data_IF_277485697118
#
_entry.id   IF_277485697118
#
_cell.length_a   1.000
_cell.length_b   1.000
_cell.length_c   1.000
_cell.angle_alpha   90.00
_cell.angle_beta   90.00
_cell.angle_gamma   90.00
#
_symmetry.space_group_name_H-M   'P 1'
#
loop_
_entity.id
_entity.type
_entity.pdbx_description
1 polymer ?
#
# COMPACT_ATOMS: atom_id res chain seq x y z
N UNK A 1 -22.27 41.12 6.21
CA UNK A 1 -22.73 39.66 6.75
C UNK A 1 -20.77 39.19 6.55
N UNK A 2 -20.12 39.68 7.54
CA UNK A 2 -18.86 38.96 7.85
C UNK A 2 -18.78 37.41 7.49
N UNK A 3 -18.19 36.71 6.64
CA UNK A 3 -18.60 34.96 6.95
C UNK A 3 -17.48 34.68 7.74
N UNK A 4 -17.74 34.48 8.89
CA UNK A 4 -16.93 33.89 10.23
C UNK A 4 -16.29 32.56 9.70
N UNK A 5 -15.06 32.03 8.69
CA UNK A 5 -14.68 31.02 8.63
C UNK A 5 -14.05 30.31 10.18
N UNK A 6 -14.28 29.78 10.47
CA UNK A 6 -14.21 28.78 12.07
C UNK A 6 -12.72 28.25 11.71
N UNK A 7 -11.55 28.50 12.45
CA UNK A 7 -10.29 27.82 12.65
C UNK A 7 -10.54 26.35 13.01
N UNK A 8 -9.22 25.82 11.91
CA UNK A 8 -8.98 24.10 12.55
C UNK A 8 -9.60 24.18 13.98
N UNK A 9 -9.03 24.86 15.05
CA UNK A 9 -8.80 24.70 16.13
C UNK A 9 -10.45 24.75 17.57
N UNK A 10 -10.96 25.88 16.53
CA UNK A 10 -12.42 26.32 16.79
C UNK A 10 -13.13 25.10 16.27
N UNK A 11 -13.09 24.60 15.09
CA UNK A 11 -14.12 23.38 15.42
C UNK A 11 -13.41 22.00 15.96
N UNK A 12 -11.80 22.00 16.26
CA UNK A 12 -11.71 21.08 17.21
C UNK A 12 -12.45 20.88 18.64
N UNK A 13 -12.49 22.42 19.02
CA UNK A 13 -12.86 22.53 20.14
C UNK A 13 -14.34 22.34 20.55
N UNK A 14 -15.15 22.46 19.50
CA UNK A 14 -16.39 22.42 19.72
C UNK A 14 -17.05 20.91 19.56
N UNK A 15 -16.36 20.23 18.93
CA UNK A 15 -16.40 18.20 18.99
C UNK A 15 -15.57 17.87 20.34
N UNK A 16 -14.50 18.04 20.97
CA UNK A 16 -14.17 17.40 21.89
C UNK A 16 -15.45 18.31 23.23
N UNK A 17 -16.10 19.65 23.17
CA UNK A 17 -16.99 19.41 24.26
C UNK A 17 -18.09 19.01 24.58
N UNK A 18 -18.32 17.99 23.22
CA UNK A 18 -19.49 16.63 23.43
C UNK A 18 -20.69 17.29 23.33
N UNK A 19 -21.17 18.43 22.53
CA UNK A 19 -22.60 18.96 22.57
C UNK A 19 -23.01 17.71 21.67
N UNK A 20 -24.37 17.28 22.00
CA UNK A 20 -25.22 15.81 21.48
C UNK A 20 -25.87 16.56 20.36
N UNK A 21 -26.12 17.07 19.46
CA UNK A 21 -26.12 18.04 18.13
C UNK A 21 -25.51 17.36 17.45
N UNK A 22 -26.18 15.99 16.62
CA UNK A 22 -26.52 15.67 15.29
C UNK A 22 -26.39 16.44 14.16
N UNK A 23 -24.80 16.68 13.66
CA UNK A 23 -24.70 17.95 12.63
C UNK A 23 -25.52 17.31 11.64
N UNK A 24 -26.91 17.53 10.92
CA UNK A 24 -27.14 17.12 10.27
C UNK A 24 -26.73 16.93 9.18
N UNK A 25 -27.02 15.43 8.16
CA UNK A 25 -26.33 15.21 7.05
C UNK A 25 -25.92 15.91 5.46
N UNK A 26 -26.17 16.87 5.68
CA UNK A 26 -25.88 18.06 4.34
C UNK A 26 -25.19 18.77 4.44
N UNK A 27 -24.21 19.17 5.18
CA UNK A 27 -23.19 19.73 5.06
C UNK A 27 -21.80 19.81 4.86
N UNK A 28 -21.40 19.73 3.70
CA UNK A 28 -19.74 18.83 3.46
C UNK A 28 -18.98 20.44 3.31
N UNK A 29 -20.06 21.21 2.83
CA UNK A 29 -19.78 23.28 2.10
C UNK A 29 -19.16 23.74 3.18
N UNK A 30 -19.03 23.74 4.46
CA UNK A 30 -18.70 25.04 5.63
C UNK A 30 -17.62 25.32 6.19
N UNK A 31 -16.44 24.01 6.45
CA UNK A 31 -15.42 24.30 6.78
C UNK A 31 -13.84 24.31 6.07
N UNK A 32 -13.53 24.38 4.83
CA UNK A 32 -12.49 24.71 3.89
C UNK A 32 -11.76 23.81 4.22
N UNK A 33 -11.41 22.74 5.30
CA UNK A 33 -10.64 21.46 5.27
C UNK A 33 -11.08 20.10 5.22
N UNK A 34 -10.35 19.16 5.25
CA UNK A 34 -10.58 17.97 4.77
C UNK A 34 -9.49 16.88 5.45
N UNK A 35 -10.43 15.99 6.59
CA UNK A 35 -9.36 15.37 7.58
C UNK A 35 -8.99 14.26 6.22
N UNK A 36 -7.77 14.19 6.82
CA UNK A 36 -6.75 12.32 6.07
C UNK A 36 -7.52 11.36 7.14
N UNK A 37 -7.82 10.40 6.88
CA UNK A 37 -7.75 9.00 7.51
C UNK A 37 -6.26 8.03 7.35
N UNK A 38 -6.01 7.19 8.17
CA UNK A 38 -5.36 5.98 8.03
C UNK A 38 -5.86 5.18 7.06
N UNK A 39 -4.80 4.77 5.94
CA UNK A 39 -4.96 3.48 5.37
C UNK A 39 -5.42 2.28 5.86
N UNK A 40 -5.91 1.60 5.86
CA UNK A 40 -6.34 0.45 6.80
C UNK A 40 -5.17 -0.88 6.12
N UNK A 41 -5.27 -1.27 4.50
CA UNK A 41 -4.94 -2.31 4.16
C UNK A 41 -3.35 -1.95 3.51
N UNK A 42 -2.30 -0.89 4.25
CA UNK A 42 -1.03 -0.46 3.62
C UNK A 42 -0.34 -1.84 4.29
N UNK A 43 -0.02 -2.92 3.04
CA UNK A 43 1.03 -4.32 3.58
C UNK A 43 2.40 -3.93 3.57
N UNK A 44 2.80 -2.66 2.82
CA UNK A 44 4.37 -2.63 2.75
C UNK A 44 4.55 -0.90 2.66
N UNK A 45 6.27 -0.68 2.65
CA UNK A 45 6.63 0.67 2.35
C UNK A 45 7.19 0.86 3.69
N UNK A 46 7.37 2.11 3.46
CA UNK A 46 7.84 3.05 5.02
C UNK A 46 7.57 4.30 5.16
N UNK A 47 6.74 5.00 4.23
CA UNK A 47 5.72 6.31 4.35
C UNK A 47 4.38 5.70 4.75
N UNK A 48 3.71 6.15 5.60
CA UNK A 48 2.59 6.33 5.88
C UNK A 48 1.28 6.15 4.69
N UNK A 49 0.76 5.70 4.47
CA UNK A 49 -0.45 6.35 3.31
C UNK A 49 -1.55 6.23 3.93
N UNK A 50 -2.06 7.84 3.98
CA UNK A 50 -3.41 7.97 4.50
C UNK A 50 -4.43 8.03 3.57
N UNK A 51 -5.53 8.84 3.47
CA UNK A 51 -6.88 8.57 2.41
C UNK A 51 -7.82 9.57 2.86
N UNK A 52 -8.32 10.26 1.42
CA UNK A 52 -9.09 11.48 1.37
C UNK A 52 -9.99 10.66 1.02
N UNK A 53 -11.51 10.95 2.01
CA UNK A 53 -13.00 10.02 1.35
C UNK A 53 -12.52 8.25 1.24
N UNK A 54 -12.99 7.70 0.64
CA UNK A 54 -12.70 6.13 0.45
C UNK A 54 -11.86 5.63 -1.21
N UNK A 55 -11.96 6.59 -1.95
CA UNK A 55 -11.64 5.98 -3.11
C UNK A 55 -10.18 6.89 -3.44
N UNK A 56 -9.60 7.53 -2.10
CA UNK A 56 -8.30 8.48 -2.95
C UNK A 56 -7.34 7.98 -1.97
N UNK A 57 -6.18 7.71 -2.08
CA UNK A 57 -4.98 7.44 -0.87
C UNK A 57 -4.34 9.01 -1.43
N UNK A 58 -3.93 9.38 -0.31
CA UNK A 58 -2.67 10.16 0.46
C UNK A 58 -1.25 9.90 0.32
N UNK A 59 -0.19 9.52 -0.56
CA UNK A 59 0.77 8.91 -0.32
C UNK A 59 1.59 10.53 -0.50
N UNK A 60 2.90 10.51 0.41
CA UNK A 60 3.97 11.70 0.51
C UNK A 60 4.51 12.03 -0.57
N UNK A 61 4.65 13.38 -0.90
CA UNK A 61 5.36 13.64 -1.74
C UNK A 61 6.74 13.60 -2.39
N UNK A 62 6.96 13.14 -3.33
CA UNK A 62 8.44 12.96 -4.09
C UNK A 62 8.19 13.25 -5.09
N UNK A 63 9.52 14.82 -5.43
CA UNK A 63 9.42 15.21 -6.73
C UNK A 63 9.27 14.14 -8.11
N UNK A 64 10.07 13.21 -8.08
CA UNK A 64 10.57 12.06 -8.71
C UNK A 64 9.38 11.19 -8.98
N UNK A 65 8.29 10.64 -7.85
CA UNK A 65 7.22 10.13 -8.21
C UNK A 65 5.78 10.99 -8.85
N UNK A 66 6.21 12.25 -8.67
CA UNK A 66 4.93 13.50 -9.41
C UNK A 66 5.27 13.83 -10.92
N UNK A 67 6.78 13.68 -10.78
CA UNK A 67 7.25 13.81 -12.59
C UNK A 67 6.88 12.39 -13.31
N UNK A 68 6.93 11.63 -12.41
CA UNK A 68 6.71 10.24 -13.22
C UNK A 68 5.07 10.11 -13.69
N UNK A 69 4.46 10.65 -13.01
CA UNK A 69 2.56 10.36 -13.03
C UNK A 69 2.56 11.77 -14.53
N UNK A 70 3.08 12.68 -14.02
CA UNK A 70 3.16 13.82 -15.10
C UNK A 70 3.41 13.28 -16.35
N UNK A 71 4.05 12.71 -16.80
CA UNK A 71 4.89 11.91 -17.66
C UNK A 71 5.09 10.72 -18.55
N UNK A 72 4.16 10.10 -17.83
CA UNK A 72 3.80 8.28 -17.92
C UNK A 72 2.73 8.77 -19.21
N UNK A 73 3.21 7.44 -19.70
CA UNK A 73 2.61 7.12 -21.46
C UNK A 73 1.30 6.78 -21.26
N UNK A 74 0.38 7.00 -22.32
CA UNK A 74 -0.72 6.51 -22.70
C UNK A 74 -1.10 5.18 -22.58
N UNK A 75 0.05 4.50 -22.81
CA UNK A 75 -0.30 2.80 -22.99
C UNK A 75 -0.11 2.38 -21.64
N UNK A 76 0.90 3.31 -21.02
CA UNK A 76 1.39 2.70 -19.25
C UNK A 76 0.43 2.92 -18.35
N UNK A 77 -0.51 4.02 -18.26
CA UNK A 77 -1.51 4.45 -17.70
C UNK A 77 -2.55 3.76 -16.70
N UNK A 78 -2.82 2.96 -18.02
CA UNK A 78 -4.13 1.97 -17.58
C UNK A 78 -3.18 0.92 -16.13
N UNK A 79 -2.27 1.12 -16.16
CA UNK A 79 -1.57 -0.53 -15.42
C UNK A 79 -0.98 0.16 -13.96
N UNK A 80 -1.30 1.24 -13.93
CA UNK A 80 -0.57 2.19 -12.41
C UNK A 80 -2.05 2.71 -12.33
N UNK A 81 -1.77 3.20 -10.41
CA UNK A 81 -3.10 4.00 -9.83
C UNK A 81 -3.22 4.95 -10.31
N UNK A 82 -4.77 5.54 -10.83
CA UNK A 82 -4.75 6.76 -11.47
C UNK A 82 -4.15 8.24 -10.69
N UNK A 83 -3.41 9.26 -10.79
CA UNK A 83 -3.13 10.05 -10.46
C UNK A 83 -4.48 11.47 -10.30
N UNK A 84 -4.57 11.54 -9.40
CA UNK A 84 -5.85 12.42 -9.41
C UNK A 84 -5.17 14.38 -8.06
N UNK A 85 -4.22 14.20 -8.34
CA UNK A 85 -3.49 15.72 -8.10
C UNK A 85 -2.62 15.91 -6.99
N UNK A 86 -2.97 16.95 -6.13
CA UNK A 86 -1.94 16.91 -5.36
C UNK A 86 -2.75 17.73 -4.07
N UNK A 87 -2.32 17.57 -2.56
CA UNK A 87 -3.13 18.69 -1.49
C UNK A 87 -1.86 18.85 -0.58
N UNK A 88 -2.07 19.66 0.30
CA UNK A 88 -1.33 20.09 1.42
C UNK A 88 -2.16 19.99 2.50
N UNK A 89 -1.75 19.85 3.75
CA UNK A 89 -2.24 19.16 4.69
C UNK A 89 -1.47 19.80 6.02
N UNK A 90 -1.74 20.15 7.48
CA UNK A 90 -1.02 20.68 8.12
C UNK A 90 -1.59 19.38 9.26
N UNK A 91 -0.38 19.05 10.38
CA UNK A 91 -0.99 18.46 11.18
C UNK A 91 -0.86 19.11 12.56
N UNK A 92 -1.82 18.74 13.44
CA UNK A 92 -2.11 19.43 14.48
C UNK A 92 -2.23 18.63 16.05
N UNK A 93 -1.54 18.29 17.03
CA UNK A 93 -1.33 17.53 17.95
C UNK A 93 -2.32 18.12 19.16
N UNK A 94 -2.68 17.30 19.75
CA UNK A 94 -3.93 17.56 20.41
C UNK A 94 -4.09 17.54 21.92
N UNK A 95 -3.92 18.21 22.96
CA UNK A 95 -3.89 18.29 24.47
C UNK A 95 -3.98 16.56 25.00
N UNK A 96 -4.25 15.96 24.24
CA UNK A 96 -5.18 14.15 24.81
C UNK A 96 -3.89 13.37 24.10
N UNK A 97 -2.61 13.56 23.08
CA UNK A 97 -1.85 12.49 22.50
C UNK A 97 -2.36 12.31 20.94
N UNK A 98 -3.84 12.82 20.72
CA UNK A 98 -3.77 12.73 19.45
C UNK A 98 -3.59 13.42 18.38
N UNK A 99 -3.09 12.80 17.00
CA UNK A 99 -2.72 13.53 15.73
C UNK A 99 -3.40 13.37 14.99
N UNK A 100 -3.84 14.53 14.42
CA UNK A 100 -4.80 14.95 13.47
C UNK A 100 -3.50 15.51 12.18
N UNK A 101 -4.09 14.80 10.94
CA UNK A 101 -4.22 15.80 9.47
C UNK A 101 -5.15 16.31 8.87
N UNK A 102 -5.31 17.73 8.75
CA UNK A 102 -6.16 18.07 8.31
C UNK A 102 -5.50 19.13 6.78
N UNK A 103 -6.29 18.63 5.62
CA UNK A 103 -5.78 19.06 4.16
C UNK A 103 -6.49 20.13 3.94
N UNK A 104 -5.73 20.90 3.05
CA UNK A 104 -6.76 22.22 2.65
C UNK A 104 -6.77 22.43 1.00
N UNK A 105 -7.85 22.04 0.30
CA UNK A 105 -8.61 22.06 -0.96
C UNK A 105 -7.55 23.25 -1.61
N UNK A 106 -6.98 23.00 -2.83
CA UNK A 106 -6.64 24.05 -3.00
C UNK A 106 -7.83 24.98 -4.03
N UNK A 107 -8.36 26.12 -4.22
CA UNK A 107 -9.35 26.89 -4.76
C UNK A 107 -9.01 26.18 -6.62
N UNK A 108 -8.42 25.32 -6.94
CA UNK A 108 -8.42 25.27 -8.35
C UNK A 108 -8.48 23.67 -8.44
N UNK A 109 -9.14 22.95 -7.59
CA UNK A 109 -9.92 21.68 -7.21
C UNK A 109 -11.09 22.03 -6.79
N UNK A 110 -12.11 21.85 -8.00
CA UNK A 110 -13.62 21.69 -6.89
C UNK A 110 -14.22 20.85 -6.09
N UNK A 111 -14.37 21.33 -4.85
CA UNK A 111 -14.96 20.32 -4.01
C UNK A 111 -15.81 19.18 -4.42
N UNK A 112 -16.38 19.29 -5.61
CA UNK A 112 -17.09 18.27 -5.89
C UNK A 112 -16.14 16.98 -6.94
N UNK A 113 -15.28 17.15 -6.68
CA UNK A 113 -14.04 16.09 -7.17
C UNK A 113 -13.48 14.69 -5.65
N UNK A 114 -14.29 15.27 -4.74
CA UNK A 114 -13.97 14.20 -3.63
C UNK A 114 -15.28 13.95 -2.94
N UNK A 115 -14.84 12.38 -2.77
CA UNK A 115 -16.00 12.04 -2.34
C UNK A 115 -16.10 11.74 -0.78
N UNK A 116 -16.75 13.12 -0.54
CA UNK A 116 -16.60 13.68 1.04
C UNK A 116 -18.46 13.17 1.69
N UNK A 117 -18.88 12.50 1.36
CA UNK A 117 -20.30 11.76 1.71
C UNK A 117 -20.25 11.00 2.86
N UNK A 118 -18.66 10.64 3.80
CA UNK A 118 -18.54 9.82 5.20
C UNK A 118 -18.52 11.33 5.95
N UNK A 119 -19.52 12.15 6.66
CA UNK A 119 -19.50 12.64 7.73
C UNK A 119 -19.28 11.15 8.88
N UNK A 120 -18.88 10.86 9.56
CA UNK A 120 -18.87 10.44 11.03
C UNK A 120 -18.16 9.69 11.91
N UNK A 121 -16.54 9.83 11.13
CA UNK A 121 -15.28 9.27 11.83
C UNK A 121 -14.44 9.87 11.82
N UNK A 122 -14.03 10.79 12.28
CA UNK A 122 -12.52 11.53 12.90
C UNK A 122 -11.58 10.09 13.00
N UNK A 123 -11.26 9.92 12.04
CA UNK A 123 -10.25 9.16 12.70
C UNK A 123 -9.00 9.40 14.07
N UNK A 124 -9.31 9.53 14.66
CA UNK A 124 -8.22 9.48 16.19
C UNK A 124 -7.22 8.51 16.25
N UNK A 125 -6.23 8.92 15.92
CA UNK A 125 -4.78 8.13 15.99
C UNK A 125 -4.00 8.63 17.60
N UNK A 126 -4.04 7.66 18.42
CA UNK A 126 -3.66 8.08 19.62
C UNK A 126 -2.17 8.17 19.59
N UNK A 127 -1.28 9.06 19.48
CA UNK A 127 0.33 9.08 20.01
C UNK A 127 0.36 8.64 21.70
N UNK A 128 0.84 8.13 22.23
CA UNK A 128 0.80 8.07 24.03
C UNK A 128 1.36 9.09 24.62
N UNK A 129 0.20 10.13 25.32
CA UNK A 129 0.36 11.04 26.21
C UNK A 129 1.98 11.02 26.80
N UNK A 130 1.92 12.35 27.56
CA UNK A 130 3.21 13.25 27.97
C UNK A 130 3.65 11.97 28.75
N UNK A 131 4.58 11.52 28.28
CA UNK A 131 5.77 11.27 29.21
C UNK A 131 6.50 9.77 28.26
N UNK A 132 6.91 10.22 27.20
CA UNK A 132 8.58 9.68 26.55
C UNK A 132 9.56 9.51 26.98
N UNK A 133 9.60 8.89 28.33
CA UNK A 133 11.04 7.78 28.43
C UNK A 133 10.21 7.30 27.01
N UNK A 134 11.84 7.05 26.27
CA UNK A 134 12.27 6.13 25.75
C UNK A 134 12.18 4.39 25.79
N UNK A 135 10.68 4.41 27.13
CA UNK A 135 11.21 2.80 27.33
C UNK A 135 10.99 2.33 26.05
N UNK A 136 11.48 1.53 25.59
CA UNK A 136 11.52 0.39 24.17
C UNK A 136 10.42 -0.92 24.64
N UNK A 137 9.83 -0.69 26.26
CA UNK A 137 9.67 -2.50 26.40
C UNK A 137 8.18 -2.90 26.10
N UNK A 138 7.56 -1.77 25.42
CA UNK A 138 6.19 -2.12 25.09
C UNK A 138 5.88 -1.68 23.94
N UNK A 139 6.66 -1.75 21.97
CA UNK A 139 6.06 -1.44 21.44
C UNK A 139 5.38 -3.37 20.79
N UNK A 140 3.95 -2.82 20.29
CA UNK A 140 3.54 -3.73 19.43
C UNK A 140 4.27 -3.97 18.05
N UNK A 141 5.73 -4.79 18.47
CA UNK A 141 6.61 -5.31 17.28
C UNK A 141 5.91 -6.19 16.27
N UNK A 142 5.62 -5.85 14.92
CA UNK A 142 5.20 -6.41 13.88
C UNK A 142 6.12 -7.38 13.88
N UNK A 143 5.61 -8.76 14.30
CA UNK A 143 6.71 -10.05 14.98
C UNK A 143 6.83 -10.41 12.93
N UNK A 144 7.22 -9.76 12.64
CA UNK A 144 7.34 -10.16 10.53
C UNK A 144 5.69 -11.44 10.03
N UNK A 145 5.56 -11.68 10.83
CA UNK A 145 3.96 -12.49 10.26
C UNK A 145 3.16 -12.48 11.84
N UNK A 146 1.79 -11.79 11.27
CA UNK A 146 1.01 -11.91 12.19
C UNK A 146 -0.90 -12.56 11.71
N UNK A 147 -1.64 -12.78 12.71
CA UNK A 147 -2.93 -13.33 12.57
C UNK A 147 -3.33 -12.49 13.16
N UNK A 148 -4.79 -11.92 12.46
CA UNK A 148 -5.38 -10.37 12.87
C UNK A 148 -6.41 -10.79 12.33
N UNK A 149 -7.77 -10.41 13.26
CA UNK A 149 -9.06 -10.72 13.03
C UNK A 149 -9.49 -9.97 11.81
N UNK A 150 -10.21 -10.45 10.59
CA UNK A 150 -10.87 -9.57 9.66
C UNK A 150 -11.88 -8.44 10.18
N UNK A 151 -12.23 -8.70 11.32
CA UNK A 151 -13.27 -7.37 12.17
C UNK A 151 -12.21 -6.22 12.72
N UNK A 152 -10.75 -6.99 12.65
CA UNK A 152 -9.88 -6.18 12.98
C UNK A 152 -9.50 -5.34 11.51
N UNK A 153 -9.67 -3.92 11.54
CA UNK A 153 -9.79 -3.39 9.78
C UNK A 153 -8.22 -3.36 9.44
N UNK A 154 -7.20 -3.23 10.58
CA UNK A 154 -5.97 -2.35 10.21
C UNK A 154 -5.04 -3.37 9.99
N UNK A 155 -4.33 -3.28 9.10
CA UNK A 155 -2.99 -4.19 9.13
C UNK A 155 -1.91 -3.75 10.18
N UNK A 156 -1.25 -4.75 10.95
CA UNK A 156 -0.56 -3.97 11.84
C UNK A 156 1.13 -3.45 10.98
N UNK A 157 1.34 -3.64 9.61
CA UNK A 157 2.44 -3.28 9.27
C UNK A 157 2.27 -1.30 9.08
N UNK A 158 0.36 -1.39 8.30
CA UNK A 158 0.18 0.21 8.37
C UNK A 158 0.18 0.84 9.74
N UNK A 159 0.18 0.23 10.65
CA UNK A 159 -0.27 0.93 12.24
C UNK A 159 0.79 1.54 12.55
N UNK A 160 2.07 0.50 12.51
CA UNK A 160 3.60 0.76 12.55
C UNK A 160 4.00 1.55 11.58
N UNK A 161 3.62 1.95 9.94
CA UNK A 161 4.02 3.04 9.46
C UNK A 161 3.37 4.78 9.73
N UNK A 162 2.15 4.51 10.21
CA UNK A 162 1.77 5.56 10.46
C UNK A 162 1.68 5.99 11.51
N UNK A 163 2.16 4.91 12.72
CA UNK A 163 3.12 5.83 14.40
C UNK A 163 3.93 5.93 14.22
N UNK A 164 4.99 6.34 13.34
CA UNK A 164 6.32 6.43 12.68
C UNK A 164 6.17 7.50 11.90
N UNK A 165 5.59 7.25 10.83
CA UNK A 165 5.12 8.83 10.34
C UNK A 165 5.03 9.53 11.62
N UNK A 166 3.71 10.05 11.99
CA UNK A 166 3.12 10.83 13.02
C UNK A 166 3.42 11.14 13.77
N UNK A 167 4.66 10.25 14.75
CA UNK A 167 5.57 10.56 15.47
C UNK A 167 7.20 11.39 14.71
N UNK A 168 7.32 11.12 13.49
CA UNK A 168 7.65 12.53 12.70
C UNK A 168 7.52 13.01 12.30
N UNK A 169 6.23 13.76 12.33
CA UNK A 169 5.11 15.16 11.69
C UNK A 169 5.31 15.60 13.10
N UNK A 170 4.93 15.26 14.39
CA UNK A 170 5.52 15.95 15.66
C UNK A 170 6.62 16.96 15.81
N UNK A 171 7.88 16.00 15.44
CA UNK A 171 8.91 16.80 15.59
C UNK A 171 9.12 17.57 14.85
N UNK A 172 8.08 18.15 13.64
CA UNK A 172 8.21 18.90 12.53
C UNK A 172 7.74 19.73 12.54
N UNK A 173 6.80 19.86 13.59
CA UNK A 173 5.76 21.22 14.05
C UNK A 173 4.78 21.09 13.09
N UNK A 174 3.93 22.38 13.04
CA UNK A 174 3.44 22.61 12.06
C UNK A 174 3.58 23.35 10.56
N UNK A 175 4.32 22.55 10.07
CA UNK A 175 4.40 22.70 8.62
C UNK A 175 3.35 22.35 7.54
N UNK A 176 3.43 23.01 6.35
CA UNK A 176 2.77 21.76 5.69
C UNK A 176 3.49 21.17 4.78
N UNK A 177 2.74 19.78 4.50
CA UNK A 177 3.15 18.13 3.92
C UNK A 177 2.53 18.19 2.58
N UNK A 178 2.91 17.99 1.62
CA UNK A 178 2.46 17.97 0.21
C UNK A 178 2.05 16.43 0.25
N UNK A 179 1.19 15.76 -0.59
CA UNK A 179 0.88 14.17 -0.69
C UNK A 179 0.16 14.81 -2.42
N UNK A 180 0.82 13.23 -2.92
CA UNK A 180 -0.26 13.45 -4.15
C UNK A 180 -1.01 12.44 -3.96
N UNK A 181 -2.28 12.72 -4.66
CA UNK A 181 -4.25 11.89 -4.32
C UNK A 181 -3.63 10.56 -5.16
N UNK A 182 -3.87 9.76 -5.22
CA UNK A 182 -3.63 8.47 -6.34
C UNK A 182 -4.82 7.60 -5.90
N UNK A 183 -5.42 6.88 -6.92
CA UNK A 183 -6.91 5.87 -7.00
C UNK A 183 -6.58 4.69 -5.09
N UNK A 184 -7.24 4.42 -4.80
CA UNK A 184 -7.35 3.60 -3.39
C UNK A 184 -8.02 2.67 -4.34
N UNK A 185 -7.09 1.58 -4.74
CA UNK A 185 -6.87 0.51 -5.25
C UNK A 185 -7.96 -0.69 -4.45
N UNK A 186 -8.01 -0.62 -3.11
CA UNK A 186 -8.26 -1.50 -2.65
C UNK A 186 -10.41 -1.14 -2.16
N UNK A 187 -10.57 0.15 -2.63
CA UNK A 187 -11.53 0.75 -2.05
C UNK A 187 -12.81 -0.43 -2.76
N UNK A 188 -13.05 -0.74 -3.82
CA UNK A 188 -14.13 -2.37 -4.68
C UNK A 188 -14.01 -3.02 -3.61
N UNK A 189 -13.12 -3.41 -2.35
CA UNK A 189 -12.74 -4.65 -1.99
C UNK A 189 -13.40 -4.53 -0.41
N UNK A 190 -14.15 -5.59 0.13
CA UNK A 190 -14.60 -5.46 1.10
C UNK A 190 -13.64 -5.79 2.45
N UNK A 191 -13.16 -7.04 1.96
CA UNK A 191 -12.22 -8.33 2.46
C UNK A 191 -10.62 -8.44 1.15
N UNK A 192 -9.98 -7.32 1.25
CA UNK A 192 -8.67 -7.11 0.13
C UNK A 192 -8.14 -7.65 0.70
N UNK A 193 -7.26 -8.94 -0.08
CA UNK A 193 -6.30 -10.02 -0.07
C UNK A 193 -5.08 -8.99 -1.00
N UNK A 194 -4.17 -8.82 -0.41
CA UNK A 194 -3.00 -7.77 -1.06
C UNK A 194 -1.75 -8.09 -0.96
N UNK A 195 -1.29 -8.61 -1.99
CA UNK A 195 0.04 -8.82 -2.33
C UNK A 195 1.36 -8.16 -2.85
N UNK A 196 2.17 -7.17 -2.27
CA UNK A 196 3.04 -6.22 -2.79
C UNK A 196 4.56 -7.13 -2.95
N UNK A 197 4.68 -7.31 -4.43
CA UNK A 197 5.71 -8.31 -5.07
C UNK A 197 6.89 -6.71 -5.87
N UNK A 198 8.22 -6.95 -4.84
CA UNK A 198 9.03 -5.77 -5.53
C UNK A 198 9.47 -6.59 -6.43
N UNK A 199 9.90 -5.56 -7.89
CA UNK A 199 10.18 -6.62 -9.25
C UNK A 199 11.77 -5.69 -9.52
N UNK A 200 12.04 -6.35 -10.21
CA UNK A 200 13.32 -6.06 -11.02
C UNK A 200 14.64 -6.80 -9.90
N UNK A 201 15.88 -6.53 -10.71
CA UNK A 201 17.48 -7.34 -10.23
C UNK A 201 17.95 -5.98 -9.61
N UNK A 202 17.27 -4.75 -9.91
CA UNK A 202 18.56 -3.13 -9.47
C UNK A 202 17.29 -2.90 -8.45
N UNK A 203 16.84 -2.21 -7.37
CA UNK A 203 16.65 -1.69 -6.66
C UNK A 203 17.46 0.01 -6.69
N UNK A 204 18.12 0.59 -7.12
CA UNK A 204 17.95 2.08 -6.49
C UNK A 204 18.28 2.52 -7.95
N UNK A 205 17.75 3.67 -7.86
CA UNK A 205 17.97 4.67 -9.31
C UNK A 205 19.18 5.45 -9.54
N UNK A 206 19.39 5.96 -10.46
CA UNK A 206 20.56 6.33 -10.98
C UNK A 206 21.63 7.51 -10.40
N UNK A 207 20.62 8.42 -9.28
CA UNK A 207 20.60 9.44 -8.35
C UNK A 207 21.19 8.73 -7.25
N UNK A 208 21.44 7.97 -6.87
CA UNK A 208 21.64 6.85 -5.31
C UNK A 208 23.18 7.19 -5.12
N UNK A 209 23.15 7.53 -3.93
CA UNK A 209 24.50 8.06 -3.09
C UNK A 209 24.89 6.17 -3.28
N UNK A 210 26.41 6.17 -2.95
CA UNK A 210 27.44 4.67 -3.21
C UNK A 210 26.45 4.23 -1.60
N UNK A 211 26.25 5.00 -0.86
CA UNK A 211 25.87 3.93 0.32
C UNK A 211 24.30 3.34 0.23
N UNK A 212 23.59 4.19 -0.59
CA UNK A 212 22.20 3.75 -0.94
C UNK A 212 22.50 2.53 -2.05
N UNK A 213 23.67 2.69 -2.87
CA UNK A 213 23.51 1.30 -3.76
C UNK A 213 24.27 0.40 -3.47
N UNK A 214 25.13 0.46 -2.40
CA UNK A 214 25.37 -1.22 -1.33
C UNK A 214 24.19 -1.29 -0.71
N UNK A 215 23.46 -0.83 -0.28
CA UNK A 215 22.37 -1.33 0.96
C UNK A 215 21.47 -2.27 0.07
N UNK A 216 21.11 -1.37 -1.25
CA UNK A 216 20.37 -2.12 -2.14
C UNK A 216 20.32 -2.98 -2.50
N UNK A 217 21.61 -3.18 -3.39
CA UNK A 217 22.53 -4.33 -3.87
C UNK A 217 22.38 -5.39 -2.56
N UNK A 218 23.10 -5.14 -1.46
CA UNK A 218 22.95 -6.27 -0.54
C UNK A 218 21.55 -6.99 -0.40
N UNK A 219 20.75 -6.12 -0.14
CA UNK A 219 19.36 -6.70 -0.03
C UNK A 219 18.96 -7.55 -1.59
N UNK A 220 19.37 -7.05 -2.12
CA UNK A 220 18.93 -7.67 -3.66
C UNK A 220 19.47 -9.13 -3.46
N UNK A 221 20.82 -8.90 -3.23
CA UNK A 221 22.02 -10.80 -3.32
C UNK A 221 21.22 -11.22 -2.11
N UNK A 222 20.78 -11.12 -0.69
CA UNK A 222 19.98 -11.40 0.23
C UNK A 222 18.72 -12.31 -0.42
N UNK A 223 18.22 -11.38 -1.12
CA UNK A 223 16.47 -12.04 -1.41
C UNK A 223 16.52 -12.95 -2.56
N UNK A 224 15.31 -13.42 -2.89
CA UNK A 224 14.99 -13.51 -4.18
C UNK A 224 14.82 -12.82 -5.37
N UNK A 225 15.23 -11.78 -5.35
CA UNK A 225 15.40 -10.39 -6.52
C UNK A 225 16.42 -10.95 -6.98
N UNK A 226 17.58 -10.96 -6.17
CA UNK A 226 18.86 -11.70 -7.29
C UNK A 226 18.34 -12.82 -8.42
N UNK A 227 17.75 -14.14 -7.64
CA UNK A 227 17.66 -15.25 -8.36
C UNK A 227 16.72 -14.73 -9.41
N UNK A 228 15.23 -14.58 -9.17
CA UNK A 228 14.12 -14.57 -10.20
C UNK A 228 13.46 -12.91 -10.20
N UNK A 229 14.56 -11.66 -10.00
CA UNK A 229 13.64 -10.53 -10.48
C UNK A 229 12.68 -10.46 -9.88
N UNK A 230 12.22 -10.81 -8.58
CA UNK A 230 10.80 -10.35 -7.81
C UNK A 230 11.24 -11.37 -6.23
N UNK A 231 10.76 -10.26 -5.59
CA UNK A 231 10.75 -10.93 -3.93
C UNK A 231 9.43 -10.27 -3.26
N UNK A 232 8.67 -10.77 -2.41
CA UNK A 232 7.66 -10.40 -1.63
C UNK A 232 7.82 -9.43 -0.35
N UNK A 233 6.89 -8.57 -0.57
CA UNK A 233 7.54 -7.30 0.49
C UNK A 233 6.34 -6.78 0.65
N UNK A 234 5.47 -7.54 0.80
CA UNK A 234 4.25 -6.81 1.84
C UNK A 234 3.14 -8.51 1.59
N UNK A 235 2.10 -8.85 2.72
CA UNK A 235 1.21 -9.30 2.06
C UNK A 235 0.22 -9.33 3.39
N UNK A 236 -1.30 -9.20 3.28
CA UNK A 236 -2.06 -9.92 3.80
C UNK A 236 -3.26 -10.89 3.32
N UNK A 237 -3.58 -11.71 3.61
CA UNK A 237 -4.55 -12.46 3.03
C UNK A 237 -5.81 -13.19 3.92
N UNK A 238 -6.38 -13.36 3.75
CA UNK A 238 -8.09 -13.61 4.36
C UNK A 238 -8.24 -15.44 4.68
N UNK A 239 -8.56 -16.12 5.21
CA UNK A 239 -8.91 -17.52 5.84
C UNK A 239 -9.92 -17.12 5.97
N UNK A 240 -11.07 -17.91 5.26
CA UNK A 240 -12.51 -17.79 5.34
C UNK A 240 -13.00 -18.60 5.82
N UNK A 241 -12.50 -19.66 6.62
CA UNK A 241 -12.51 -20.78 7.56
C UNK A 241 -12.71 -19.96 9.56
N UNK A 242 -11.35 -18.95 9.65
CA UNK A 242 -10.78 -18.50 10.43
C UNK A 242 -11.36 -17.15 10.40
N UNK A 243 -11.84 -16.55 9.75
CA UNK A 243 -12.06 -15.03 9.75
C UNK A 243 -11.18 -14.03 10.49
N UNK A 244 -9.69 -14.62 9.84
CA UNK A 244 -8.47 -13.99 9.74
C UNK A 244 -7.80 -13.61 8.85
N UNK A 245 -6.89 -12.19 8.74
CA UNK A 245 -5.92 -12.20 8.04
C UNK A 245 -4.67 -12.44 8.27
N UNK A 246 -3.43 -13.29 8.16
CA UNK A 246 -2.00 -13.39 8.09
C UNK A 246 -1.69 -12.52 7.37
N UNK A 247 -1.00 -11.40 8.03
CA UNK A 247 -0.29 -10.50 7.33
C UNK A 247 1.38 -10.82 7.39
N UNK A 248 2.04 -10.45 6.43
CA UNK A 248 3.37 -10.68 6.46
C UNK A 248 4.61 -9.61 6.02
N UNK A 249 5.45 -9.14 6.54
CA UNK A 249 5.76 -7.73 5.93
C UNK A 249 7.25 -7.97 4.95
N UNK A 250 8.00 -7.01 4.67
CA UNK A 250 8.90 -6.89 3.98
C UNK A 250 10.36 -7.59 4.30
N UNK A 251 10.00 -7.86 6.07
CA UNK A 251 11.36 -8.54 6.57
C UNK A 251 11.24 -10.34 6.57
N UNK A 252 10.13 -10.66 6.50
CA UNK A 252 9.42 -12.40 5.99
C UNK A 252 10.20 -12.34 4.56
N UNK A 253 9.47 -11.24 3.85
CA UNK A 253 9.73 -11.41 2.72
C UNK A 253 11.27 -11.42 2.19
N UNK A 254 12.26 -10.93 2.98
CA UNK A 254 13.44 -10.93 2.76
C UNK A 254 14.52 -12.22 2.92
N UNK A 255 13.78 -12.73 3.97
CA UNK A 255 14.42 -14.37 4.71
C UNK A 255 14.01 -15.06 3.55
N UNK A 256 13.02 -15.23 2.93
CA UNK A 256 12.33 -16.61 2.29
C UNK A 256 13.95 -16.79 0.99
N UNK A 257 13.71 -18.23 0.84
CA UNK A 257 14.21 -18.78 -0.09
C UNK A 257 13.35 -19.01 -1.69
N UNK A 258 13.83 -18.99 -3.03
CA UNK A 258 12.72 -19.23 -3.91
C UNK A 258 11.91 -20.25 -3.75
N UNK A 259 11.91 -21.54 -3.10
CA UNK A 259 10.93 -22.19 -2.26
C UNK A 259 9.70 -21.84 -1.64
N UNK A 260 10.26 -20.68 -0.52
CA UNK A 260 9.72 -20.14 0.52
C UNK A 260 8.93 -18.89 -0.48
N UNK A 261 9.46 -18.29 -1.36
CA UNK A 261 8.28 -17.21 -2.09
C UNK A 261 7.30 -18.33 -2.92
N UNK A 262 7.56 -19.10 -3.56
CA UNK A 262 6.35 -19.92 -3.95
C UNK A 262 5.25 -20.38 -3.15
N UNK A 263 6.02 -21.21 -1.93
CA UNK A 263 4.73 -21.25 -0.70
C UNK A 263 4.10 -20.66 -0.27
N UNK A 264 4.60 -19.07 -0.01
CA UNK A 264 3.78 -17.83 -0.07
C UNK A 264 2.70 -17.40 -1.16
N UNK A 265 3.43 -17.19 -2.34
CA UNK A 265 2.20 -17.24 -3.61
C UNK A 265 1.27 -18.61 -3.45
N UNK A 266 1.19 -19.46 -3.08
CA UNK A 266 0.10 -21.09 -2.99
C UNK A 266 -0.70 -20.54 -1.80
N UNK A 267 0.19 -19.69 -0.58
CA UNK A 267 -0.43 -19.18 0.32
C UNK A 267 -1.49 -18.24 -0.21
N UNK A 268 -0.95 -17.33 -0.57
CA UNK A 268 -1.63 -15.95 -1.29
C UNK A 268 -3.49 -16.24 -1.78
N UNK A 269 -3.28 -17.06 -3.00
CA UNK A 269 -4.29 -17.93 -3.54
C UNK A 269 -5.01 -18.97 -2.89
N UNK A 270 -4.80 -19.22 -1.24
CA UNK A 270 -5.23 -20.21 -0.38
C UNK A 270 -6.52 -19.76 0.16
N UNK A 271 -7.70 -19.42 -0.21
CA UNK A 271 -9.16 -18.59 1.04
C UNK A 271 -9.13 -19.29 2.24
N UNK A 272 -8.04 -20.74 2.41
CA UNK A 272 -8.58 -21.38 3.23
C UNK A 272 -9.70 -22.62 3.18
N UNK A 273 -10.48 -22.43 2.30
CA UNK A 273 -11.37 -23.51 1.81
C UNK A 273 -10.75 -24.26 0.28
N UNK A 274 -10.65 -23.27 -0.43
CA UNK A 274 -10.15 -23.95 -1.49
C UNK A 274 -8.97 -22.80 -2.35
N UNK A 275 -8.08 -23.76 -3.23
CA UNK A 275 -6.72 -23.31 -3.78
C UNK A 275 -7.47 -22.26 -5.32
N UNK A 276 -7.30 -21.14 -4.73
CA UNK A 276 -8.29 -19.98 -5.77
C UNK A 276 -7.69 -19.77 -7.40
N UNK A 277 -7.84 -21.01 -8.04
CA UNK A 277 -6.84 -21.35 -9.49
C UNK A 277 -7.88 -20.57 -10.60
N UNK A 278 -8.87 -20.08 -10.53
CA UNK A 278 -9.47 -19.05 -11.62
C UNK A 278 -8.70 -17.90 -11.13
N UNK A 279 -7.65 -17.33 -9.88
CA UNK A 279 -7.53 -16.02 -9.68
C UNK A 279 -6.62 -16.09 -10.35
N UNK A 280 -5.86 -16.81 -10.48
CA UNK A 280 -4.49 -17.27 -10.81
C UNK A 280 -4.39 -17.09 -12.75
N UNK A 281 -5.59 -18.04 -13.17
CA UNK A 281 -5.72 -17.86 -14.69
C UNK A 281 -5.70 -16.62 -14.69
N UNK A 282 -6.44 -16.07 -14.34
CA UNK A 282 -6.98 -14.71 -14.55
C UNK A 282 -5.49 -13.41 -14.22
N UNK A 283 -4.81 -13.97 -13.41
CA UNK A 283 -3.67 -12.95 -13.29
C UNK A 283 -2.75 -13.12 -13.87
N UNK A 284 -2.83 -14.44 -14.96
CA UNK A 284 -1.44 -14.81 -15.71
C UNK A 284 -1.86 -13.93 -17.25
N UNK A 285 -3.37 -13.83 -17.60
CA UNK A 285 -3.65 -12.84 -18.52
C UNK A 285 -3.03 -11.21 -18.17
N UNK A 286 -3.22 -10.74 -16.92
CA UNK A 286 -3.11 -9.42 -16.79
C UNK A 286 -1.59 -9.32 -16.41
N UNK A 287 -0.89 -10.51 -16.33
CA UNK A 287 0.74 -10.43 -16.14
C UNK A 287 1.39 -10.21 -17.44
N UNK A 288 0.42 -11.17 -18.77
CA UNK A 288 1.05 -11.38 -19.97
C UNK A 288 1.02 -9.72 -20.85
N UNK A 289 -0.45 -9.37 -20.24
CA UNK A 289 -0.59 -7.93 -20.74
C UNK A 289 0.24 -6.91 -20.35
N UNK A 290 0.63 -6.54 -19.10
CA UNK A 290 1.61 -5.83 -18.48
C UNK A 290 2.65 -6.26 -19.03
N UNK A 291 3.29 -7.19 -19.34
CA UNK A 291 4.68 -7.66 -19.49
C UNK A 291 4.88 -7.28 -21.05
N UNK A 292 3.88 -7.31 -22.10
CA UNK A 292 4.04 -6.66 -23.50
C UNK A 292 4.05 -5.16 -23.37
N UNK A 293 3.20 -4.49 -22.35
CA UNK A 293 3.22 -2.94 -21.88
C UNK A 293 4.89 -2.66 -21.73
N UNK A 294 5.61 -3.47 -21.20
CA UNK A 294 6.58 -3.16 -20.53
C UNK A 294 7.77 -3.63 -21.89
N UNK A 295 7.49 -4.59 -22.62
CA UNK A 295 8.22 -4.99 -23.83
C UNK A 295 8.48 -3.34 -24.81
N UNK A 296 7.27 -2.66 -24.87
CA UNK A 296 7.17 -1.35 -25.51
C UNK A 296 7.48 -0.36 -24.85
N UNK A 297 7.77 -0.05 -23.32
CA UNK A 297 7.99 0.85 -22.78
C UNK A 297 9.54 0.89 -22.81
N UNK A 298 10.11 1.18 -24.21
CA UNK A 298 11.58 1.68 -24.47
C UNK A 298 11.73 3.09 -23.35
N UNK A 299 13.19 2.81 -22.70
CA UNK A 299 13.90 4.00 -21.91
C UNK A 299 13.42 4.13 -20.57
N UNK A 300 11.85 3.42 -20.28
CA UNK A 300 11.20 2.93 -19.01
C UNK A 300 12.23 2.16 -17.95
N UNK A 301 12.56 2.64 -16.90
CA UNK A 301 13.18 2.01 -15.54
C UNK A 301 12.40 1.88 -14.46
N UNK A 302 12.16 0.91 -13.50
CA UNK A 302 10.78 0.65 -12.59
C UNK A 302 12.42 0.61 -11.35
N UNK A 303 13.07 1.52 -10.68
CA UNK A 303 13.99 0.62 -9.91
C UNK A 303 13.02 1.06 -8.22
N UNK A 304 12.95 -0.04 -7.76
CA UNK A 304 12.58 -0.10 -6.26
C UNK A 304 11.20 0.10 -6.21
N UNK A 305 10.25 -0.38 -7.67
CA UNK A 305 8.83 -0.52 -7.63
C UNK A 305 8.50 -1.56 -7.90
N UNK A 306 6.85 -1.86 -7.22
CA UNK A 306 6.39 -3.01 -7.39
C UNK A 306 5.43 -3.21 -8.13
N UNK A 307 4.42 -4.51 -8.02
CA UNK A 307 3.63 -5.69 -8.28
C UNK A 307 2.64 -5.33 -7.26
N UNK A 308 1.54 -4.17 -7.21
CA UNK A 308 0.21 -5.06 -6.63
C UNK A 308 -0.77 -6.17 -7.10
N UNK A 309 -0.96 -6.69 -6.24
CA UNK A 309 -1.60 -7.83 -6.38
C UNK A 309 -3.21 -7.74 -5.53
N UNK A 310 -4.47 -7.72 -5.93
CA UNK A 310 -5.60 -7.40 -5.08
C UNK A 310 -6.58 -8.32 -5.33
N UNK A 311 -7.26 -8.91 -4.57
CA UNK A 311 -8.53 -9.81 -4.61
C UNK A 311 -9.33 -9.45 -3.31
N UNK A 312 -11.00 -9.92 -3.81
CA UNK A 312 -11.74 -10.00 -2.43
C UNK A 312 -11.57 -11.48 -1.92
N UNK A 313 -11.19 -11.07 -1.06
CA UNK A 313 -11.04 -12.68 0.08
C UNK A 313 -12.30 -13.43 0.44
N UNK A 314 -12.96 -12.39 0.05
CA UNK A 314 -14.76 -12.93 0.97
C UNK A 314 -15.37 -13.13 -0.38
N UNK A 315 -14.90 -13.78 -1.25
CA UNK A 315 -15.72 -14.08 -3.03
C UNK A 315 -17.04 -15.26 -2.21
N UNK A 316 -18.08 -15.14 -2.61
CA UNK A 316 -18.72 -15.96 -2.77
C UNK A 316 -19.12 -16.89 -4.03
N UNK A 317 -19.37 -17.87 -4.06
CA UNK A 317 -19.37 -18.75 -5.45
C UNK A 317 -19.97 -18.54 -6.70
N UNK A 318 -20.65 -17.34 -6.72
CA UNK A 318 -21.29 -16.40 -7.89
C UNK A 318 -20.99 -15.62 -8.49
N UNK A 319 -19.52 -14.80 -7.41
CA UNK A 319 -19.20 -13.81 -8.26
C UNK A 319 -18.10 -13.63 -9.14
N UNK A 320 -18.54 -13.39 -10.18
CA UNK A 320 -16.97 -13.18 -11.45
C UNK A 320 -15.61 -12.84 -10.63
N UNK A 321 -14.55 -13.86 -11.17
CA UNK A 321 -13.49 -14.12 -10.21
C UNK A 321 -12.53 -12.72 -10.80
N UNK A 322 -12.93 -11.83 -9.82
CA UNK A 322 -12.00 -10.31 -9.92
C UNK A 322 -10.71 -10.39 -9.23
N UNK A 323 -9.57 -10.16 -9.94
CA UNK A 323 -8.14 -9.89 -9.52
C UNK A 323 -7.57 -8.75 -10.52
N UNK A 324 -6.94 -7.85 -9.30
CA UNK A 324 -6.42 -6.55 -9.97
C UNK A 324 -4.91 -6.68 -9.83
N UNK A 325 -4.06 -5.80 -10.50
CA UNK A 325 -2.76 -5.72 -10.82
C UNK A 325 -2.74 -4.69 -11.70
N UNK A 326 -1.26 -3.41 -10.48
CA UNK A 326 -1.32 -2.23 -10.67
C UNK A 326 0.53 -2.32 -10.39
N UNK A 327 1.11 -1.31 -11.27
CA UNK A 327 2.61 -0.77 -10.63
C UNK A 327 2.19 0.37 -10.29
N UNK A 328 3.18 0.03 -9.51
CA UNK A 328 3.41 1.30 -8.40
C UNK A 328 4.56 1.66 -7.97
N UNK A 329 4.87 2.51 -6.89
CA UNK A 329 6.35 2.97 -5.99
C UNK A 329 6.85 3.72 -7.57
N UNK A 330 6.74 4.63 -7.87
CA UNK A 330 7.51 5.16 -9.01
C UNK A 330 8.66 6.48 -8.43
N UNK A 331 9.02 6.29 -7.14
CA UNK A 331 9.62 7.14 -6.05
C UNK A 331 11.56 6.84 -6.37
N UNK A 332 11.90 6.22 -7.52
CA UNK A 332 13.25 5.84 -8.19
C UNK A 332 12.92 5.39 -9.23
N UNK A 333 11.49 5.76 -9.89
CA UNK A 333 11.75 5.48 -11.54
C UNK A 333 12.37 6.40 -12.39
N UNK A 334 12.72 6.31 -13.90
CA UNK A 334 13.14 6.95 -14.26
C UNK A 334 12.59 6.69 -16.22
N UNK A 335 12.21 7.44 -16.52
CA UNK A 335 11.96 7.32 -18.41
C UNK A 335 12.88 8.24 -19.61
N UNK A 336 12.52 8.12 -20.98
CA UNK A 336 13.39 9.16 -21.74
C UNK A 336 13.01 11.13 -20.98
N UNK A 337 14.26 11.27 -21.17
CA UNK A 337 14.24 12.86 -20.70
C UNK A 337 13.63 13.30 -19.09
N UNK A 338 14.34 12.15 -18.09
CA UNK A 338 13.82 11.96 -16.91
C UNK A 338 14.73 13.31 -15.75
N UNK A 339 14.74 13.88 -15.89
CA UNK A 339 15.79 15.42 -14.85
C UNK A 339 17.04 14.74 -15.63
N UNK A 340 18.19 14.50 -15.18
CA UNK A 340 19.61 14.54 -15.46
C UNK A 340 20.05 13.05 -15.52
N UNK A 341 18.62 11.93 -15.43
CA UNK A 341 19.24 10.34 -15.36
C UNK A 341 19.95 10.36 -17.10
N UNK A 342 20.71 8.91 -16.31
CA UNK A 342 21.48 8.93 -17.80
C UNK A 342 20.19 8.19 -19.47
N UNK A 343 20.07 8.41 -20.27
CA UNK A 343 19.38 8.31 -21.09
C UNK A 343 19.48 6.36 -21.24
N UNK A 344 18.34 5.62 -20.78
CA UNK A 344 18.25 4.27 -21.20
C UNK A 344 17.53 3.81 -22.56
N UNK A 345 17.92 2.78 -23.07
CA UNK A 345 17.66 2.32 -24.25
C UNK A 345 17.09 0.55 -24.18
N UNK A 346 15.97 0.61 -24.97
CA UNK A 346 15.19 -0.73 -24.66
C UNK A 346 14.27 -0.71 -23.45
N UNK A 347 13.82 -2.19 -23.41
CA UNK A 347 13.01 -2.43 -22.16
C UNK A 347 13.69 -2.51 -20.75
N UNK A 348 12.68 -2.19 -19.68
CA UNK A 348 13.86 -2.82 -18.30
C UNK A 348 13.57 -4.07 -18.38
N UNK A 349 14.65 -4.78 -18.48
CA UNK A 349 15.14 -6.36 -18.70
C UNK A 349 14.72 -6.78 -17.09
N UNK A 350 15.30 -6.40 -15.81
CA UNK A 350 15.26 -6.68 -14.45
C UNK A 350 13.63 -6.70 -14.71
N UNK A 351 12.84 -6.11 -14.29
CA UNK A 351 11.42 -5.80 -14.75
C UNK A 351 10.98 -6.76 -15.40
N UNK A 352 11.02 -6.86 -16.66
CA UNK A 352 10.54 -8.29 -17.24
C UNK A 352 11.14 -9.88 -16.98
N UNK A 353 12.11 -9.69 -16.55
CA UNK A 353 12.49 -11.02 -15.88
C UNK A 353 11.74 -11.12 -14.55
N UNK A 354 11.48 -10.66 -13.62
CA UNK A 354 10.92 -10.30 -12.51
C UNK A 354 9.05 -11.08 -12.94
N UNK A 355 8.67 -9.97 -13.78
CA UNK A 355 7.09 -10.65 -14.13
C UNK A 355 7.31 -12.50 -15.05
N UNK A 356 8.52 -12.55 -15.94
CA UNK A 356 8.81 -13.58 -16.52
C UNK A 356 8.79 -14.91 -15.58
N UNK A 357 9.40 -15.14 -14.63
CA UNK A 357 10.07 -15.68 -13.65
C UNK A 357 8.42 -15.96 -12.43
N UNK A 358 7.51 -14.79 -12.42
CA UNK A 358 6.13 -14.71 -11.97
C UNK A 358 5.17 -15.77 -12.59
N UNK A 359 5.38 -15.01 -13.80
CA UNK A 359 4.23 -16.21 -14.71
C UNK A 359 4.25 -17.44 -14.68
N UNK A 360 5.78 -17.65 -14.96
CA UNK A 360 5.76 -19.00 -14.42
C UNK A 360 5.62 -20.18 -13.61
N UNK A 361 5.64 -19.29 -11.98
CA UNK A 361 5.59 -19.81 -11.09
C UNK A 361 3.95 -20.29 -10.87
N UNK A 362 3.31 -18.94 -11.24
CA UNK A 362 1.96 -19.40 -11.50
C UNK A 362 1.32 -20.52 -12.54
N UNK A 363 2.20 -20.52 -13.58
CA UNK A 363 1.70 -21.72 -14.39
C UNK A 363 2.22 -23.14 -13.06
N UNK A 364 3.38 -23.00 -12.72
CA UNK A 364 3.81 -24.18 -12.41
C UNK A 364 2.38 -24.98 -11.07
N UNK A 365 2.08 -23.61 -9.90
CA UNK A 365 1.34 -23.84 -9.41
C UNK A 365 -0.19 -24.37 -9.93
N UNK A 366 -0.74 -23.95 -11.11
CA UNK A 366 -1.88 -24.17 -12.11
C UNK A 366 -1.55 -26.48 -12.40
N UNK A 367 -0.15 -26.50 -12.76
CA UNK A 367 0.00 -27.84 -13.15
C UNK A 367 0.17 -28.36 -11.84
N UNK A 368 0.39 -28.30 -10.79
CA UNK A 368 0.72 -29.67 -9.51
C UNK A 368 -0.93 -29.74 -9.18
N UNK A 369 -1.63 -31.32 -9.23
CA UNK A 369 -2.36 -31.76 -9.12
C UNK A 369 -2.76 -31.21 -7.21
N UNK A 370 -4.05 -31.00 -6.99
CA UNK A 370 -4.72 -30.48 -5.88
C UNK A 370 -4.92 -31.81 -4.20
N UNK A 371 -4.28 -32.91 -4.80
CA UNK A 371 -4.01 -33.91 -4.16
C UNK A 371 -2.61 -33.82 -3.11
N UNK A 372 -1.77 -33.35 -2.98
CA UNK A 372 -0.78 -32.96 -1.94
C UNK A 372 -1.57 -31.90 -1.17
N UNK A 373 -2.30 -30.96 -1.06
CA UNK A 373 -2.39 -29.98 -0.02
C UNK A 373 -3.78 -30.17 0.84
N UNK A 374 -4.17 -31.52 1.16
CA UNK A 374 -4.75 -31.87 2.46
C UNK A 374 -4.04 -32.55 3.36
N UNK A 375 -2.96 -32.84 3.05
CA UNK A 375 -1.99 -33.75 4.00
C UNK A 375 -1.10 -32.96 4.68
N UNK A 376 -1.17 -31.42 4.85
CA UNK A 376 -0.58 -30.64 5.89
C UNK A 376 -1.54 -30.03 6.87
N UNK A 377 -2.36 -29.99 7.01
CA UNK A 377 -2.91 -29.25 8.10
C UNK A 377 -3.41 -30.28 9.26
N UNK A 378 -3.04 -31.70 8.91
CA UNK A 378 -3.90 -32.51 10.40
C UNK A 378 -2.22 -33.12 11.30
N UNK A 379 -0.89 -32.56 10.83
CA UNK A 379 -0.13 -32.87 11.41
C UNK A 379 0.75 -32.18 12.45
N UNK A 380 0.31 -30.98 13.00
CA UNK A 380 0.78 -29.68 13.85
C UNK A 380 -0.45 -30.15 14.76
N UNK A 381 -1.12 -30.94 15.63
CA UNK A 381 -2.06 -30.76 16.26
C UNK A 381 -1.81 -32.20 17.17
N UNK A 382 -0.86 -33.20 17.47
CA UNK A 382 -0.45 -33.80 17.41
C UNK A 382 1.07 -34.17 18.44
N UNK A 383 1.98 -33.09 18.78
CA UNK A 383 2.98 -32.87 19.33
C UNK A 383 2.57 -31.88 20.61
N UNK A 384 1.87 -32.19 21.54
CA UNK A 384 2.22 -32.05 23.02
C UNK A 384 1.16 -32.86 23.88
N UNK A 385 1.84 -34.15 24.39
CA UNK A 385 1.87 -34.73 25.58
C UNK A 385 2.42 -34.72 26.40
#
# INVERSE_FOLDING_TARGET
LQNDRITMAQFVQRLACGSSENPSSNNCETDGFIFLRPFSHQVSGHCSLLQVGESTLCKQYTKREHQFYLNISRKLAPFVPEFRGMIEASVDEHGIGYITAAAFPSAQLGSSQYDCNTTSWISKIRVGGENLTLDCASKPVFQSVEVVSKYYQQNPWAIQCQTSYLAKMRLLGQQKHRFLLLENLTYHYRCPCVLDLKMGTRHYGDDASENKRKRQTKKCLESTSSKLGVRMNGMQVLSQVTDTYTCYDKYYGRSLTVQGLIKVIERFFHNGVNFRTDLIECLIEKLNTIRQILLESNGYRFYSSSLLVIYEGHAYANQDSFIDVRIIDFGHSTSVCFENDPPHHGPDKGYLRGVDNLIDILRRLLATPSATLTAHVTTDAAASD
#
